data_IF_226214541260
#
_entry.id   IF_226214541260
#
_cell.length_a   1.000
_cell.length_b   1.000
_cell.length_c   1.000
_cell.angle_alpha   90.00
_cell.angle_beta   90.00
_cell.angle_gamma   90.00
#
_symmetry.space_group_name_H-M   'P 1'
#
loop_
_entity.id
_entity.type
_entity.pdbx_description
1 polymer ?
#
# COMPACT_ATOMS: atom_id res chain seq x y z
N UNK A 1 5.85 38.53 -25.33
CA UNK A 1 5.88 38.20 -23.70
C UNK A 1 7.11 36.93 -23.96
N UNK A 2 8.35 37.15 -23.27
CA UNK A 2 9.30 36.27 -23.17
C UNK A 2 9.21 35.47 -22.52
N UNK A 3 8.99 34.12 -23.00
CA UNK A 3 9.33 32.72 -22.07
C UNK A 3 9.88 32.48 -21.40
N UNK A 4 10.22 32.80 -20.21
CA UNK A 4 11.23 32.32 -18.80
C UNK A 4 11.43 30.85 -19.10
N UNK A 5 12.25 30.54 -19.84
CA UNK A 5 12.54 28.80 -19.87
C UNK A 5 13.29 28.89 -17.69
N UNK A 6 12.42 27.50 -17.49
CA UNK A 6 13.23 27.64 -16.19
C UNK A 6 14.10 26.34 -16.27
N UNK A 7 15.34 26.35 -15.07
CA UNK A 7 16.11 25.74 -15.12
C UNK A 7 16.20 24.53 -15.02
N UNK A 8 17.36 23.63 -15.24
CA UNK A 8 17.11 22.34 -15.30
C UNK A 8 16.57 21.69 -13.52
N UNK A 9 17.39 22.67 -12.94
CA UNK A 9 17.65 22.57 -11.63
C UNK A 9 15.92 22.88 -10.99
N UNK A 10 15.56 24.03 -11.40
CA UNK A 10 14.35 24.12 -10.90
C UNK A 10 13.30 23.50 -11.48
N UNK A 11 13.13 22.77 -12.00
CA UNK A 11 12.40 21.95 -12.99
C UNK A 11 12.29 20.61 -12.16
N UNK A 12 13.47 20.00 -11.86
CA UNK A 12 13.69 18.68 -11.33
C UNK A 12 12.98 19.17 -9.63
N UNK A 13 13.73 20.03 -8.52
CA UNK A 13 13.05 20.82 -7.70
C UNK A 13 11.52 20.80 -8.00
N UNK A 14 10.91 21.23 -8.76
CA UNK A 14 9.85 21.48 -8.63
C UNK A 14 8.78 20.18 -8.97
N UNK A 15 9.92 19.18 -9.77
CA UNK A 15 9.05 17.66 -9.92
C UNK A 15 8.75 16.88 -8.58
N UNK A 16 9.96 16.76 -7.40
CA UNK A 16 10.32 16.37 -6.35
C UNK A 16 9.18 17.06 -5.24
N UNK A 17 8.93 18.43 -4.87
CA UNK A 17 7.90 18.78 -4.63
C UNK A 17 6.90 18.37 -4.63
N UNK A 18 6.34 18.30 -6.00
CA UNK A 18 4.80 17.74 -6.61
C UNK A 18 5.05 16.28 -6.37
N UNK A 19 5.72 15.62 -6.29
CA UNK A 19 5.72 14.03 -6.11
C UNK A 19 5.30 14.24 -3.87
N UNK A 20 6.24 14.63 -3.37
CA UNK A 20 5.99 14.95 -1.77
C UNK A 20 4.98 15.48 -1.81
N UNK A 21 4.30 16.62 -1.87
CA UNK A 21 2.67 17.06 -1.63
C UNK A 21 1.71 15.35 -2.59
N UNK A 22 2.04 15.54 -3.51
CA UNK A 22 1.43 13.67 -3.89
C UNK A 22 1.22 12.82 -2.79
N UNK A 23 2.34 12.08 -2.71
CA UNK A 23 2.79 11.16 -1.35
C UNK A 23 1.52 11.91 -0.06
N UNK A 24 1.95 13.27 0.38
CA UNK A 24 0.71 13.16 1.69
C UNK A 24 -0.31 13.14 1.54
N UNK A 25 -0.75 14.15 0.33
CA UNK A 25 -2.10 14.10 0.03
C UNK A 25 -2.78 11.92 -0.16
N UNK A 26 -1.99 11.62 -0.88
CA UNK A 26 -2.55 9.93 -0.55
C UNK A 26 -2.73 9.41 0.84
N UNK A 27 -1.39 9.70 1.44
CA UNK A 27 -1.53 9.12 2.99
C UNK A 27 -2.88 9.92 4.00
N UNK A 28 -2.74 11.19 3.40
CA UNK A 28 -3.91 12.00 4.30
C UNK A 28 -5.21 11.17 3.59
N UNK A 29 -5.63 10.97 2.95
CA UNK A 29 -7.02 10.42 2.53
C UNK A 29 -6.81 8.68 2.78
N UNK A 30 -6.09 7.95 2.61
CA UNK A 30 -6.08 6.67 3.64
C UNK A 30 -6.40 6.96 4.59
N UNK A 31 -6.19 7.51 5.74
CA UNK A 31 -5.85 7.85 7.11
C UNK A 31 -7.27 8.09 7.39
N UNK A 32 -7.48 9.11 6.51
CA UNK A 32 -8.86 9.41 6.38
C UNK A 32 -10.16 8.36 6.19
N UNK A 33 -9.46 7.92 5.54
CA UNK A 33 -10.46 6.57 4.62
C UNK A 33 -10.96 5.32 6.23
N UNK A 34 -9.32 5.18 7.07
CA UNK A 34 -9.50 4.35 7.80
C UNK A 34 -10.51 5.16 8.76
N UNK A 35 -10.23 5.93 9.47
CA UNK A 35 -10.96 6.41 10.16
C UNK A 35 -12.01 6.88 10.29
N UNK A 36 -12.72 6.93 8.97
CA UNK A 36 -13.93 6.83 8.94
C UNK A 36 -14.78 5.28 8.56
N UNK A 37 -13.80 3.99 7.96
CA UNK A 37 -14.62 2.83 8.26
C UNK A 37 -14.41 2.29 9.68
N UNK A 38 -13.83 2.79 10.93
CA UNK A 38 -13.67 2.73 11.84
C UNK A 38 -15.36 2.74 12.69
N UNK A 39 -16.12 3.70 11.79
CA UNK A 39 -17.54 4.26 12.56
C UNK A 39 -18.35 4.00 11.39
N UNK A 40 -18.30 3.66 9.79
CA UNK A 40 -19.12 3.27 8.33
C UNK A 40 -18.83 2.56 8.10
N UNK A 41 -19.91 1.67 7.39
CA UNK A 41 -19.55 0.66 6.00
C UNK A 41 -18.52 1.89 4.90
N UNK A 42 -18.00 1.25 3.88
CA UNK A 42 -17.26 2.34 2.78
C UNK A 42 -18.55 2.63 2.19
N UNK A 43 -19.22 2.26 1.65
CA UNK A 43 -20.83 2.71 0.83
C UNK A 43 -21.39 4.02 1.53
N UNK A 44 -21.31 4.28 2.50
CA UNK A 44 -21.85 5.27 3.39
C UNK A 44 -20.91 6.34 3.26
N UNK A 45 -19.70 6.13 2.85
CA UNK A 45 -18.80 7.29 3.10
C UNK A 45 -18.24 7.95 1.80
N UNK A 46 -18.95 9.17 2.01
CA UNK A 46 -19.11 10.04 0.72
C UNK A 46 -17.46 10.82 0.36
N UNK A 47 -16.98 10.96 -1.26
CA UNK A 47 -16.31 11.55 -1.81
C UNK A 47 -15.72 12.76 -0.74
N UNK A 48 -17.08 14.08 -0.68
CA UNK A 48 -16.80 15.11 -0.11
C UNK A 48 -16.67 14.84 1.00
N UNK A 49 -17.27 13.66 1.93
CA UNK A 49 -16.83 13.60 3.56
C UNK A 49 -15.07 13.51 3.32
N UNK A 50 -14.90 11.87 2.68
CA UNK A 50 -13.54 12.02 2.86
C UNK A 50 -12.53 12.78 2.50
N UNK A 51 -12.50 13.47 1.80
CA UNK A 51 -11.76 14.71 1.35
C UNK A 51 -11.83 15.99 2.38
N UNK A 52 -13.19 16.50 2.92
CA UNK A 52 -13.09 17.26 4.16
C UNK A 52 -12.61 16.91 4.94
N UNK A 53 -12.12 15.35 5.74
CA UNK A 53 -11.57 15.25 6.55
C UNK A 53 -10.10 14.92 6.15
N UNK A 54 -9.88 14.67 5.51
CA UNK A 54 -8.36 14.41 4.52
C UNK A 54 -7.81 16.13 4.68
N UNK A 55 -8.54 16.90 4.91
CA UNK A 55 -8.05 18.15 4.07
C UNK A 55 -7.64 18.08 3.04
N UNK A 56 -7.85 18.03 2.01
CA UNK A 56 -7.62 17.91 0.38
C UNK A 56 -8.85 18.38 -0.13
N UNK A 57 -8.57 18.91 -1.42
CA UNK A 57 -9.44 19.08 -2.64
C UNK A 57 -9.93 18.02 -3.62
N UNK A 58 -11.70 17.90 -3.65
CA UNK A 58 -12.12 16.70 -4.80
C UNK A 58 -10.77 16.41 -6.04
N UNK A 59 -10.68 17.48 -6.16
CA UNK A 59 -9.48 17.53 -7.39
C UNK A 59 -8.15 16.76 -6.86
N UNK A 60 -7.64 17.20 -5.65
CA UNK A 60 -6.63 16.45 -5.65
C UNK A 60 -7.04 14.99 -5.41
N UNK A 61 -8.46 14.61 -4.51
CA UNK A 61 -8.34 13.07 -4.89
C UNK A 61 -8.49 12.46 -6.06
N UNK A 62 -9.01 12.93 -7.11
CA UNK A 62 -9.16 12.41 -8.27
C UNK A 62 -7.86 12.39 -9.22
N UNK A 63 -7.21 13.13 -8.85
CA UNK A 63 -5.47 13.01 -9.18
C UNK A 63 -4.83 12.11 -8.45
N UNK A 64 -5.42 11.34 -7.61
CA UNK A 64 -4.53 10.09 -6.96
C UNK A 64 -5.24 9.02 -6.91
N UNK A 65 -6.76 8.79 -6.67
CA UNK A 65 -7.63 7.89 -7.19
C UNK A 65 -8.69 7.77 -7.57
N UNK A 66 -9.50 7.16 -8.47
CA UNK A 66 -10.48 6.86 -9.31
C UNK A 66 -11.78 6.48 -8.09
N UNK A 67 -11.61 6.40 -7.41
CA UNK A 67 -12.78 5.66 -6.30
C UNK A 67 -11.73 5.44 -4.62
N UNK A 68 -12.99 5.31 -3.54
CA UNK A 68 -12.29 4.98 -2.35
C UNK A 68 -12.37 3.41 -2.17
N UNK A 69 -12.45 2.95 -3.01
CA UNK A 69 -12.36 1.20 -3.53
C UNK A 69 -11.01 1.26 -3.33
N UNK A 70 -10.03 1.74 -4.27
CA UNK A 70 -8.93 1.81 -5.07
C UNK A 70 -7.94 2.02 -3.87
N UNK A 71 -8.64 3.36 -2.71
CA UNK A 71 -7.81 3.40 -1.45
C UNK A 71 -7.99 2.41 -0.44
N UNK A 72 -8.64 1.83 -0.24
CA UNK A 72 -8.84 0.50 0.74
C UNK A 72 -7.67 -0.33 0.24
N UNK A 73 -7.95 -0.48 -1.17
CA UNK A 73 -7.10 -2.32 -2.14
C UNK A 73 -5.51 -1.35 -1.75
N UNK A 74 -5.43 -0.09 -1.86
CA UNK A 74 -4.06 0.40 -1.83
C UNK A 74 -3.44 0.07 -0.35
N UNK A 75 -4.34 0.51 0.55
CA UNK A 75 -4.06 -0.07 1.94
C UNK A 75 -3.95 -1.06 2.18
N UNK A 76 -4.64 -1.79 1.85
CA UNK A 76 -4.51 -3.62 1.71
C UNK A 76 -3.40 -4.64 1.22
N UNK A 77 -3.11 -4.02 0.66
CA UNK A 77 -1.78 -4.06 -0.50
C UNK A 77 -0.86 -3.88 0.18
N UNK A 78 -0.43 -2.78 0.52
CA UNK A 78 0.38 -2.11 1.39
C UNK A 78 0.78 -3.11 2.60
N UNK A 79 -0.31 -3.77 3.92
CA UNK A 79 -0.38 -4.26 4.58
C UNK A 79 0.12 -6.16 4.49
N UNK A 80 -0.28 -6.70 3.59
CA UNK A 80 0.08 -7.40 2.88
C UNK A 80 1.70 -7.20 2.69
N UNK A 81 2.12 -6.26 2.22
CA UNK A 81 3.59 -6.19 1.91
C UNK A 81 4.31 -6.16 3.49
N UNK A 82 4.13 -5.27 4.33
CA UNK A 82 4.50 -5.40 5.64
C UNK A 82 3.98 -6.82 5.90
N UNK A 83 2.95 -7.23 5.78
CA UNK A 83 3.08 -8.96 6.70
C UNK A 83 4.45 -9.67 6.29
N UNK A 84 4.06 -9.65 4.91
CA UNK A 84 5.25 -10.37 4.01
C UNK A 84 6.52 -10.29 4.59
N UNK A 85 7.19 -8.87 4.28
CA UNK A 85 8.43 -8.28 4.52
C UNK A 85 9.31 -9.11 5.75
N UNK A 86 9.54 -9.28 6.67
CA UNK A 86 9.84 -10.43 7.38
C UNK A 86 9.94 -11.88 7.29
N UNK A 87 9.12 -12.45 6.21
CA UNK A 87 9.46 -13.33 5.67
C UNK A 87 10.79 -13.56 4.50
N UNK A 88 11.35 -12.63 4.45
CA UNK A 88 12.06 -12.32 3.74
C UNK A 88 13.34 -13.14 4.05
N UNK A 89 13.78 -12.59 5.65
CA UNK A 89 15.07 -12.59 6.28
C UNK A 89 15.46 -14.13 6.59
N UNK A 90 14.26 -15.01 6.50
CA UNK A 90 14.46 -16.52 7.01
C UNK A 90 15.01 -16.90 6.04
N UNK A 91 16.30 -18.29 6.32
CA UNK A 91 16.20 -19.43 5.02
C UNK A 91 15.58 -20.13 5.26
N UNK A 92 15.80 -21.14 4.05
CA UNK A 92 14.86 -22.18 3.58
C UNK A 92 15.20 -23.39 4.88
N UNK A 93 15.65 -22.94 5.53
CA UNK A 93 16.34 -23.79 7.14
C UNK A 93 16.04 -23.49 8.36
N UNK A 94 15.15 -22.59 8.24
CA UNK A 94 14.43 -21.44 9.41
C UNK A 94 13.35 -22.35 9.86
N UNK A 95 13.68 -22.48 11.17
CA UNK A 95 12.62 -23.10 12.04
C UNK A 95 11.21 -22.49 11.44
N UNK A 96 10.24 -23.63 11.31
CA UNK A 96 8.61 -23.22 10.87
C UNK A 96 8.20 -22.59 11.83
N UNK A 97 8.40 -23.08 13.16
CA UNK A 97 7.91 -21.79 14.42
C UNK A 97 8.03 -20.49 14.10
N UNK A 98 9.62 -20.16 13.57
CA UNK A 98 9.90 -19.02 13.58
C UNK A 98 9.33 -17.85 12.56
N UNK A 99 8.99 -18.66 11.65
CA UNK A 99 8.16 -18.39 10.21
C UNK A 99 6.78 -18.14 10.65
N UNK A 100 6.44 -18.55 11.47
CA UNK A 100 4.90 -18.56 12.04
C UNK A 100 4.61 -17.80 12.74
N UNK A 101 5.38 -17.58 13.98
CA UNK A 101 5.59 -16.50 14.61
C UNK A 101 5.81 -15.56 14.19
N UNK A 102 6.48 -15.30 13.07
CA UNK A 102 7.26 -13.96 12.61
C UNK A 102 5.99 -13.38 11.75
N UNK A 103 4.91 -14.14 11.13
CA UNK A 103 3.81 -13.94 10.37
C UNK A 103 2.68 -13.62 11.51
N UNK A 104 2.41 -13.94 12.60
CA UNK A 104 0.96 -14.00 13.55
C UNK A 104 1.50 -12.35 13.87
N UNK A 105 2.91 -12.15 14.71
CA UNK A 105 3.38 -10.79 14.95
C UNK A 105 3.20 -10.07 14.18
N UNK A 106 3.35 -10.30 12.84
CA UNK A 106 2.92 -9.02 11.98
C UNK A 106 1.51 -9.48 11.13
N UNK A 107 1.10 -10.18 11.33
CA UNK A 107 -0.41 -10.06 11.17
C UNK A 107 -1.48 -9.08 12.14
N UNK A 108 -1.00 -9.85 13.76
CA UNK A 108 -1.27 -9.23 14.61
C UNK A 108 -1.71 -7.51 14.30
N UNK A 109 -0.05 -6.96 14.05
CA UNK A 109 -0.09 -5.35 14.07
C UNK A 109 -0.93 -4.99 12.62
N UNK A 110 -1.36 -5.60 12.22
CA UNK A 110 -1.83 -5.26 10.90
C UNK A 110 -3.67 -5.75 10.40
N UNK A 111 -4.19 -5.97 11.68
CA UNK A 111 -4.87 -6.99 12.17
C UNK A 111 -6.35 -6.36 11.78
N UNK A 112 -6.90 -4.75 11.94
CA UNK A 112 -7.88 -3.91 11.32
C UNK A 112 -7.80 -4.32 10.02
N UNK A 113 -7.03 -3.74 9.10
CA UNK A 113 -6.64 -3.90 7.63
C UNK A 113 -7.32 -5.11 7.40
N UNK A 114 -6.26 -6.18 7.73
CA UNK A 114 -6.62 -7.62 7.35
C UNK A 114 -8.40 -8.03 7.40
N UNK A 115 -8.96 -7.83 8.50
CA UNK A 115 -10.32 -8.01 8.95
C UNK A 115 -11.41 -7.02 7.59
N UNK A 116 -10.42 -5.63 7.59
CA UNK A 116 -11.42 -5.14 6.34
C UNK A 116 -11.23 -6.08 5.17
N UNK A 117 -9.96 -6.33 4.39
CA UNK A 117 -9.92 -6.95 3.23
C UNK A 117 -11.46 -8.43 3.17
N UNK A 118 -11.09 -9.11 4.37
CA UNK A 118 -12.37 -10.06 4.20
C UNK A 118 -13.69 -9.32 4.29
N UNK A 119 -14.03 -8.10 5.17
CA UNK A 119 -15.67 -7.60 5.12
C UNK A 119 -15.79 -7.19 3.30
N UNK A 120 -14.75 -6.97 2.94
CA UNK A 120 -14.96 -6.24 1.38
C UNK A 120 -14.55 -6.96 0.06
N UNK A 121 -14.49 -8.23 0.35
CA UNK A 121 -14.11 -9.60 -0.62
C UNK A 121 -12.67 -9.10 -1.32
N UNK A 122 -11.46 -8.55 -0.39
CA UNK A 122 -10.78 -8.54 -1.13
C UNK A 122 -8.94 -9.29 -1.21
N UNK A 123 -9.88 -10.50 -0.30
CA UNK A 123 -8.72 -11.53 -0.12
C UNK A 123 -8.04 -12.64 -0.98
N UNK A 124 -8.31 -12.17 -2.13
CA UNK A 124 -7.68 -12.61 -3.47
C UNK A 124 -6.28 -11.91 -4.04
N UNK A 125 -6.38 -10.93 -3.05
CA UNK A 125 -4.71 -9.96 -3.45
C UNK A 125 -4.17 -10.40 -2.36
N UNK A 126 -4.52 -11.04 -1.23
CA UNK A 126 -3.32 -11.90 -0.40
C UNK A 126 -3.36 -12.90 -0.86
N UNK A 127 -4.11 -14.35 -1.19
CA UNK A 127 -3.82 -15.20 -2.48
C UNK A 127 -2.36 -14.60 -3.20
N UNK A 128 -2.69 -13.48 -4.34
CA UNK A 128 -1.79 -13.19 -5.37
C UNK A 128 -0.45 -12.92 -4.60
N UNK A 129 -0.58 -12.30 -3.47
CA UNK A 129 0.66 -11.70 -2.94
C UNK A 129 1.25 -12.98 -2.51
N UNK A 130 1.09 -14.10 -1.83
CA UNK A 130 1.19 -15.16 -1.24
C UNK A 130 2.76 -16.11 -2.36
N UNK A 131 1.17 -16.33 -3.45
CA UNK A 131 1.90 -16.54 -4.53
C UNK A 131 2.91 -16.06 -4.93
N UNK A 132 3.13 -14.52 -5.37
CA UNK A 132 4.06 -13.93 -5.98
C UNK A 132 5.22 -14.07 -5.13
N UNK A 133 5.28 -13.90 -3.76
CA UNK A 133 6.28 -14.07 -2.80
C UNK A 133 6.88 -15.72 -2.78
N UNK A 134 5.95 -16.96 -3.34
CA UNK A 134 6.43 -18.10 -3.24
C UNK A 134 7.43 -18.11 -4.52
N UNK A 135 6.38 -17.83 -5.56
CA UNK A 135 7.50 -18.28 -7.03
C UNK A 135 9.00 -17.13 -6.89
N UNK A 136 8.86 -15.92 -6.53
CA UNK A 136 9.87 -15.29 -6.90
C UNK A 136 11.10 -15.98 -5.52
N UNK A 137 11.30 -17.06 -4.47
CA UNK A 137 11.92 -17.71 -3.51
C UNK A 137 12.09 -18.98 -4.47
N UNK A 138 10.98 -19.60 -5.48
CA UNK A 138 11.88 -20.33 -6.25
C UNK A 138 12.31 -19.92 -7.28
N UNK A 139 12.42 -19.23 -7.98
CA UNK A 139 13.35 -18.30 -9.01
C UNK A 139 14.66 -18.43 -8.58
N UNK A 140 14.38 -17.29 -7.63
CA UNK A 140 15.86 -17.40 -6.79
C UNK A 140 16.85 -18.70 -6.70
N UNK A 141 15.82 -19.86 -6.70
CA UNK A 141 16.54 -21.37 -6.40
C UNK A 141 17.29 -21.76 -7.76
N UNK A 142 16.35 -20.97 -8.76
CA UNK A 142 16.41 -21.74 -9.76
C UNK A 142 18.31 -21.27 -10.41
N UNK A 143 18.39 -19.92 -10.05
CA UNK A 143 20.01 -19.27 -10.99
C UNK A 143 20.84 -19.29 -10.40
N UNK A 144 21.01 -19.82 -8.90
CA UNK A 144 21.50 -20.26 -8.02
C UNK A 144 22.43 -21.66 -8.47
N UNK A 145 21.71 -22.36 -9.14
CA UNK A 145 22.40 -23.05 -10.16
C UNK A 145 22.99 -23.72 -11.47
N UNK A 146 22.75 -22.39 -12.15
CA UNK A 146 22.90 -22.25 -13.35
C UNK A 146 24.41 -21.56 -13.27
N UNK A 147 25.07 -21.16 -11.96
CA UNK A 147 26.33 -20.30 -11.68
C UNK A 147 27.35 -21.06 -11.03
N UNK A 148 26.91 -22.17 -11.07
CA UNK A 148 27.83 -23.35 -10.81
C UNK A 148 28.47 -24.17 -11.78
#
# INVERSE_FOLDING_TARGET
MVERKMSPNSLENLKKSNQEANAITRESLEISLLQLLERKSLSKITISELVHRAGVSRSAFYRNYSSKEEILETIFKRSIQRMLAPLSQYSKKADLYLIWLSLFKAAKKEAYVISLAVDYGMEKLLEQAIFDFLEKRNEAKQKKWELI
#
